data_IF_453372973467
#
_entry.id   IF_453372973467
#
_cell.length_a   1.000
_cell.length_b   1.000
_cell.length_c   1.000
_cell.angle_alpha   90.00
_cell.angle_beta   90.00
_cell.angle_gamma   90.00
#
_symmetry.space_group_name_H-M   'P 1'
#
loop_
_entity.id
_entity.type
_entity.pdbx_description
1 polymer ?
#
# COMPACT_ATOMS: atom_id res chain seq x y z
N UNK A 1 15.64 -17.03 15.81
CA UNK A 1 14.81 -17.16 15.32
C UNK A 1 14.45 -15.31 15.70
N UNK A 2 15.08 -15.25 14.32
CA UNK A 2 14.81 -13.33 14.27
C UNK A 2 13.83 -12.76 13.68
N UNK A 3 13.32 -11.63 14.62
CA UNK A 3 11.98 -11.33 13.91
C UNK A 3 11.66 -10.89 12.64
N UNK A 4 10.78 -11.25 12.13
CA UNK A 4 10.86 -10.82 10.49
C UNK A 4 9.82 -9.67 10.69
N UNK A 5 10.59 -8.68 9.76
CA UNK A 5 9.85 -7.11 9.77
C UNK A 5 8.54 -7.74 8.65
N UNK A 6 7.41 -8.03 9.46
CA UNK A 6 6.42 -8.07 9.34
C UNK A 6 5.50 -6.68 8.59
N UNK A 7 5.64 -5.50 8.34
CA UNK A 7 4.75 -4.58 7.92
C UNK A 7 5.71 -4.05 7.31
N UNK A 8 5.09 -3.05 6.17
CA UNK A 8 5.39 -2.01 5.47
C UNK A 8 4.58 -0.79 5.45
N UNK A 9 5.46 0.27 6.16
CA UNK A 9 3.88 1.29 6.21
C UNK A 9 2.78 1.16 6.95
N UNK A 10 1.56 1.26 5.98
CA UNK A 10 0.61 0.56 6.28
C UNK A 10 -0.12 -0.53 5.84
N UNK A 11 1.15 -1.21 5.41
CA UNK A 11 0.94 -2.43 4.78
C UNK A 11 1.21 -3.45 5.87
N UNK A 12 0.43 -4.71 6.31
CA UNK A 12 0.49 -5.63 7.30
C UNK A 12 -0.49 -6.90 6.55
N UNK A 13 -0.13 -8.51 7.50
CA UNK A 13 -0.56 -9.10 7.55
C UNK A 13 -1.65 -8.90 8.26
N UNK A 14 -3.07 -9.72 7.51
CA UNK A 14 -4.74 -9.49 7.82
C UNK A 14 -5.81 -10.97 7.56
N UNK A 15 -5.27 -12.05 8.51
CA UNK A 15 -6.60 -13.12 8.22
C UNK A 15 -5.98 -13.76 6.99
N UNK A 16 -4.73 -14.46 6.79
CA UNK A 16 -4.12 -15.00 5.62
C UNK A 16 -3.71 -14.40 4.36
N UNK A 17 -4.24 -12.81 4.39
CA UNK A 17 -3.80 -11.69 3.11
C UNK A 17 -3.12 -10.62 3.77
N UNK A 18 -2.69 -10.08 2.68
CA UNK A 18 -2.07 -8.59 3.22
C UNK A 18 -3.04 -7.62 3.18
N UNK A 19 -2.77 -7.09 4.10
CA UNK A 19 -4.28 -5.40 4.24
C UNK A 19 -3.30 -4.15 4.26
N UNK A 20 -3.97 -3.08 3.62
CA UNK A 20 -3.32 -1.69 3.90
C UNK A 20 -4.57 -1.39 5.54
N UNK A 21 -3.94 -0.46 6.21
CA UNK A 21 -4.74 -0.09 6.93
C UNK A 21 -5.09 -1.23 8.48
N UNK A 22 -5.39 -0.49 9.32
CA UNK A 22 -5.79 -1.12 10.65
C UNK A 22 -6.95 -2.17 10.55
N UNK A 23 -6.91 -3.40 10.15
CA UNK A 23 -7.52 -4.43 10.41
C UNK A 23 -8.41 -5.10 11.35
N UNK A 24 -7.28 -4.92 12.81
CA UNK A 24 -7.82 -5.03 13.59
C UNK A 24 -8.81 -4.40 14.85
N UNK A 25 -9.19 -3.39 13.78
CA UNK A 25 -10.20 -2.48 15.09
C UNK A 25 -11.31 -3.09 13.83
N UNK A 26 -12.83 -2.96 14.94
CA UNK A 26 -14.19 -2.91 14.22
C UNK A 26 -14.34 -1.27 13.84
N UNK A 27 -15.14 -0.96 13.10
CA UNK A 27 -15.28 0.21 12.19
C UNK A 27 -14.32 0.75 11.88
N UNK A 28 -13.23 0.19 11.26
CA UNK A 28 -12.06 0.93 10.30
C UNK A 28 -12.72 -0.05 8.50
N UNK A 29 -12.00 1.25 8.27
CA UNK A 29 -11.62 1.11 6.92
C UNK A 29 -10.20 0.35 6.42
N UNK A 30 -10.00 -0.74 5.69
CA UNK A 30 -8.66 -1.35 5.13
C UNK A 30 -9.02 -2.15 4.29
N UNK A 31 -7.72 -1.98 3.28
CA UNK A 31 -8.13 -2.65 2.04
C UNK A 31 -7.22 -3.81 2.03
N UNK A 32 -7.95 -4.97 1.24
CA UNK A 32 -7.29 -6.49 1.28
C UNK A 32 -6.81 -6.75 0.06
N UNK A 33 -5.83 -7.39 -0.44
CA UNK A 33 -4.85 -7.61 -1.07
C UNK A 33 -5.35 -9.35 -1.41
N UNK A 34 -6.16 -9.18 -2.18
CA UNK A 34 -6.25 -10.36 -2.89
C UNK A 34 -6.51 -11.01 -4.13
N UNK A 35 -6.47 -12.07 -4.59
CA UNK A 35 -6.10 -13.03 -5.78
C UNK A 35 -6.65 -12.23 -6.97
N UNK A 36 -7.49 -11.90 -6.74
CA UNK A 36 -9.35 -11.41 -7.38
C UNK A 36 -8.77 -9.87 -8.20
N UNK A 37 -8.24 -8.84 -6.61
CA UNK A 37 -8.28 -7.74 -7.15
C UNK A 37 -8.00 -6.81 -5.29
N UNK A 38 -8.17 -5.92 -5.38
CA UNK A 38 -8.31 -5.14 -4.15
C UNK A 38 -9.96 -4.74 -3.30
N UNK A 39 -10.17 -5.66 -2.14
CA UNK A 39 -11.02 -5.18 -1.55
C UNK A 39 -11.09 -3.97 -0.49
N UNK A 40 -11.98 -3.14 -0.52
CA UNK A 40 -12.38 -2.47 0.61
C UNK A 40 -13.23 -2.69 1.67
N UNK A 41 -12.96 -3.33 2.53
CA UNK A 41 -13.62 -3.05 4.01
C UNK A 41 -13.63 -2.30 4.91
N UNK A 42 -14.60 -2.29 6.03
CA UNK A 42 -15.96 -0.82 6.49
C UNK A 42 -16.80 -1.17 6.73
N UNK A 43 -17.39 -0.08 7.81
CA UNK A 43 -18.70 -0.58 8.40
C UNK A 43 -19.64 -0.21 7.80
N UNK A 44 -20.16 0.09 6.71
CA UNK A 44 -20.75 0.58 5.69
C UNK A 44 -20.67 0.00 4.07
N UNK A 45 -19.32 -0.88 4.00
CA UNK A 45 -19.04 -0.99 3.05
C UNK A 45 -19.96 -2.95 2.32
N UNK A 46 -20.15 -3.24 1.89
CA UNK A 46 -20.27 -4.38 1.02
C UNK A 46 -19.64 -5.00 0.37
N UNK A 47 -18.64 -5.11 0.57
CA UNK A 47 -17.13 -5.86 0.42
C UNK A 47 -16.79 -4.34 -0.79
N UNK A 48 -16.64 -3.74 -1.25
CA UNK A 48 -16.01 -3.14 -2.52
C UNK A 48 -14.92 -4.28 -2.94
N UNK A 49 -15.13 -4.91 -3.94
CA UNK A 49 -13.84 -5.35 -4.75
C UNK A 49 -13.60 -4.33 -6.25
N UNK A 50 -12.12 -4.21 -6.14
CA UNK A 50 -11.96 -3.37 -7.54
C UNK A 50 -10.83 -4.36 -7.92
N UNK A 51 -11.13 -5.23 -9.35
CA UNK A 51 -10.60 -6.02 -9.96
C UNK A 51 -9.20 -5.22 -10.43
N UNK A 52 -7.82 -6.69 -10.41
CA UNK A 52 -6.98 -6.03 -10.75
C UNK A 52 -6.74 -5.36 -12.35
N UNK A 53 -7.48 -6.63 -13.30
CA UNK A 53 -8.07 -6.45 -14.33
C UNK A 53 -8.89 -4.93 -14.82
N UNK A 54 -8.74 -4.22 -13.98
CA UNK A 54 -9.53 -2.87 -14.41
C UNK A 54 -8.35 -1.70 -13.64
N UNK A 55 -7.46 -2.12 -12.89
CA UNK A 55 -6.45 -1.01 -12.19
C UNK A 55 -5.40 -1.01 -13.71
N UNK A 56 -5.61 0.09 -14.28
CA UNK A 56 -4.81 1.04 -15.40
C UNK A 56 -2.93 1.26 -14.81
N UNK A 57 -3.02 2.29 -13.90
CA UNK A 57 -1.97 3.14 -13.79
C UNK A 57 -2.16 4.46 -12.27
N UNK A 58 -1.54 5.02 -12.16
CA UNK A 58 -1.72 6.40 -11.34
C UNK A 58 -1.66 5.81 -9.75
N UNK A 59 -1.39 4.47 -9.06
CA UNK A 59 -1.10 3.75 -7.98
C UNK A 59 -0.36 5.24 -7.02
N UNK A 60 -1.40 5.42 -5.88
CA UNK A 60 -0.46 6.62 -5.43
C UNK A 60 -1.31 6.25 -3.79
N UNK A 61 -0.56 6.73 -3.02
CA UNK A 61 -0.91 7.05 -1.24
C UNK A 61 -0.94 8.47 -0.85
N UNK A 62 -2.33 8.40 -0.53
CA UNK A 62 -2.32 10.04 -0.17
C UNK A 62 -2.93 10.17 1.16
N UNK A 63 -2.65 10.87 2.32
CA UNK A 63 -3.25 10.97 3.69
C UNK A 63 -3.90 12.28 3.96
N UNK A 64 -4.81 11.62 4.63
CA UNK A 64 -6.10 12.57 5.33
C UNK A 64 -7.41 12.13 5.66
N UNK A 65 -8.43 13.11 6.09
CA UNK A 65 -9.63 12.24 6.31
C UNK A 65 -10.21 12.61 4.98
N UNK A 66 -10.28 13.92 4.12
CA UNK A 66 -10.72 13.72 3.00
C UNK A 66 -10.69 12.96 1.60
N UNK A 67 -11.39 12.71 1.21
CA UNK A 67 -10.54 11.95 -0.38
C UNK A 67 -9.64 13.35 -1.50
N UNK A 68 -10.60 14.66 -1.50
CA UNK A 68 -9.90 15.24 -2.05
C UNK A 68 -9.08 16.03 -0.92
N UNK A 69 -8.53 15.94 -0.18
CA UNK A 69 -7.05 16.10 0.48
C UNK A 69 -6.24 16.47 -0.53
N UNK A 70 -6.10 17.33 -1.79
CA UNK A 70 -4.84 17.61 -2.48
C UNK A 70 -3.56 18.42 -1.73
N UNK A 71 -3.67 18.79 -0.52
CA UNK A 71 -2.09 19.29 -0.09
C UNK A 71 -1.19 17.57 -0.36
N UNK A 72 -0.78 18.11 -0.87
CA UNK A 72 0.44 17.37 -1.31
C UNK A 72 1.13 15.55 -0.57
N UNK A 73 0.89 14.67 -1.11
CA UNK A 73 1.10 13.25 -0.91
C UNK A 73 0.97 13.50 1.06
N UNK A 74 0.08 13.61 1.59
CA UNK A 74 0.09 13.98 3.16
C UNK A 74 1.68 14.42 3.35
N UNK A 75 1.40 15.73 4.92
CA UNK A 75 2.35 16.05 5.64
C UNK A 75 3.34 14.97 6.36
N UNK A 76 4.65 14.69 6.01
CA UNK A 76 5.35 14.13 6.95
C UNK A 76 5.92 15.01 8.13
N UNK A 77 6.17 14.60 8.89
CA UNK A 77 7.08 15.35 10.11
C UNK A 77 8.46 15.33 9.81
N UNK A 78 9.18 16.34 10.51
CA UNK A 78 10.37 16.44 9.93
C UNK A 78 11.44 15.08 10.93
N UNK A 79 10.73 14.33 11.31
CA UNK A 79 11.22 12.98 11.89
C UNK A 79 10.94 11.94 10.63
N UNK A 80 10.90 12.17 9.76
CA UNK A 80 10.73 11.21 8.44
C UNK A 80 9.20 10.15 8.63
N UNK A 81 8.13 10.91 9.98
CA UNK A 81 7.05 10.00 9.88
C UNK A 81 5.79 10.98 9.09
N UNK A 82 4.97 9.78 8.68
CA UNK A 82 3.35 10.20 8.28
C UNK A 82 2.64 11.07 9.51
N UNK A 83 2.40 12.63 8.97
CA UNK A 83 2.08 13.33 9.72
C UNK A 83 0.23 13.30 10.07
N UNK A 84 -0.42 13.01 10.79
CA UNK A 84 -2.18 13.04 11.27
C UNK A 84 -2.45 11.49 11.48
N UNK A 85 -3.17 11.39 12.36
CA UNK A 85 -4.46 9.62 12.34
C UNK A 85 -5.40 9.60 11.80
N UNK A 86 -5.75 10.41 10.80
CA UNK A 86 -6.98 10.67 10.04
C UNK A 86 -7.42 9.40 9.47
N UNK A 87 -5.99 8.57 9.01
CA UNK A 87 -6.09 7.52 7.98
C UNK A 87 -5.38 8.07 6.55
N UNK A 88 -5.65 7.04 5.53
CA UNK A 88 -5.27 7.37 4.52
C UNK A 88 -6.49 7.00 2.84
N UNK A 89 -5.99 7.15 1.64
CA UNK A 89 -6.73 6.94 0.53
C UNK A 89 -5.64 5.83 -0.76
N UNK A 90 -5.77 5.19 -1.16
CA UNK A 90 -5.09 4.24 -2.44
C UNK A 90 -6.26 4.94 -3.29
N UNK A 91 -5.42 5.24 -4.04
CA UNK A 91 -5.91 6.11 -5.68
C UNK A 91 -5.37 5.59 -6.84
N UNK A 92 -5.86 5.12 -7.36
CA UNK A 92 -5.70 4.54 -8.93
C UNK A 92 -6.53 4.93 -10.04
N UNK A 93 -6.18 4.91 -11.22
CA UNK A 93 -7.13 5.02 -12.46
C UNK A 93 -7.54 3.19 -12.74
N UNK A 94 -8.85 3.33 -13.26
CA UNK A 94 -9.36 2.42 -13.27
C UNK A 94 -10.11 2.60 -15.14
N UNK A 95 -9.70 1.01 -15.62
CA UNK A 95 -10.34 0.83 -17.39
C UNK A 95 -11.80 0.62 -17.34
N UNK A 96 -12.75 0.73 -18.28
CA UNK A 96 -14.26 0.53 -18.19
C UNK A 96 -14.97 0.51 -17.36
N UNK A 97 -15.66 1.68 -17.46
CA UNK A 97 -14.98 3.20 -17.79
C UNK A 97 -13.90 3.78 -17.31
N UNK A 98 -13.12 4.75 -18.14
CA UNK A 98 -12.15 5.45 -17.30
C UNK A 98 -12.55 6.37 -16.40
N UNK A 99 -12.56 6.19 -14.73
CA UNK A 99 -12.61 6.33 -13.80
C UNK A 99 -11.58 6.72 -12.71
N UNK A 100 -11.04 8.07 -12.20
CA UNK A 100 -10.03 8.28 -11.17
C UNK A 100 -10.92 7.82 -9.93
N UNK A 101 -10.05 6.71 -8.94
CA UNK A 101 -10.97 5.87 -7.85
C UNK A 101 -10.30 5.39 -6.96
N UNK A 102 -10.70 5.75 -5.56
CA UNK A 102 -10.08 5.94 -4.48
C UNK A 102 -10.51 5.05 -3.26
N UNK A 103 -9.99 4.04 -2.60
CA UNK A 103 -9.74 3.22 -1.59
C UNK A 103 -9.23 3.57 -0.28
N UNK A 104 -10.31 4.08 0.41
CA UNK A 104 -9.68 4.34 1.76
C UNK A 104 -9.42 3.54 2.82
N UNK A 105 -8.68 3.82 3.74
CA UNK A 105 -8.03 3.52 4.74
C UNK A 105 -7.54 3.82 6.11
N UNK A 106 -7.83 3.29 7.21
CA UNK A 106 -7.58 4.08 8.67
C UNK A 106 -6.47 3.37 8.87
N UNK A 107 -5.55 4.38 9.62
CA UNK A 107 -4.14 4.24 10.09
C UNK A 107 -4.40 3.45 11.36
N UNK A 108 -2.95 2.03 11.45
CA UNK A 108 -2.70 1.71 12.41
C UNK A 108 -2.46 2.71 14.23
N UNK A 109 -2.82 2.34 14.84
CA UNK A 109 -2.10 2.93 16.44
C UNK A 109 -0.46 3.87 16.42
N UNK A 110 0.01 2.95 15.50
CA UNK A 110 1.76 3.31 15.28
C UNK A 110 2.08 4.26 13.96
N UNK A 111 2.79 4.78 14.30
CA UNK A 111 3.29 5.82 13.24
C UNK A 111 3.68 4.92 12.30
N UNK A 112 3.21 5.86 10.97
CA UNK A 112 4.38 5.07 9.44
C UNK A 112 5.57 6.06 9.31
N UNK A 113 6.72 5.04 8.71
CA UNK A 113 7.92 6.44 8.26
C UNK A 113 7.46 7.10 6.81
N UNK A 114 7.72 7.47 6.46
CA UNK A 114 7.52 8.19 5.40
C UNK A 114 8.11 7.02 4.32
N UNK A 115 9.97 6.61 4.46
CA UNK A 115 10.20 5.81 3.26
C UNK A 115 9.55 4.05 3.48
N UNK A 116 9.06 3.55 4.70
CA UNK A 116 7.99 2.35 4.08
C UNK A 116 6.82 2.91 3.14
N UNK A 117 6.14 3.97 3.48
CA UNK A 117 4.93 4.51 2.50
C UNK A 117 5.36 4.49 1.14
N UNK A 118 6.50 5.09 0.92
CA UNK A 118 7.26 5.44 -0.23
C UNK A 118 7.69 4.44 -1.62
N UNK A 119 8.38 3.11 -0.31
CA UNK A 119 8.71 2.39 -0.98
C UNK A 119 7.40 1.38 -1.31
N UNK A 120 6.55 1.07 -0.33
CA UNK A 120 5.24 0.68 -0.85
C UNK A 120 4.75 1.30 -2.07
N UNK A 121 4.09 2.18 -1.95
CA UNK A 121 3.57 3.12 -2.88
C UNK A 121 4.35 2.90 -4.39
N UNK A 122 5.97 2.67 -4.33
CA UNK A 122 6.86 2.07 -5.73
C UNK A 122 6.41 0.98 -6.21
N UNK A 123 6.25 -0.34 -4.92
CA UNK A 123 5.99 -1.62 -4.77
C UNK A 123 4.71 -1.25 -5.85
N UNK A 124 3.55 -1.06 -5.36
CA UNK A 124 1.97 -1.28 -5.45
C UNK A 124 2.12 -0.52 -7.61
N UNK A 125 3.00 0.82 -7.26
CA UNK A 125 2.74 1.48 -8.99
C UNK A 125 3.37 0.32 -10.01
N UNK A 126 5.20 0.06 -9.55
CA UNK A 126 5.13 -0.80 -10.60
C UNK A 126 5.22 -2.08 -11.08
N UNK A 127 4.53 -2.73 -9.86
CA UNK A 127 3.44 -4.34 -10.25
C UNK A 127 2.66 -3.62 -11.18
N UNK A 128 1.49 -2.66 -10.77
CA UNK A 128 0.36 -2.07 -11.86
C UNK A 128 0.95 -1.95 -13.38
N UNK A 129 2.48 -0.92 -13.56
CA UNK A 129 2.84 -0.30 -14.70
C UNK A 129 3.39 -1.59 -15.52
N UNK A 130 3.79 -2.63 -14.70
CA UNK A 130 4.75 -4.02 -15.46
C UNK A 130 3.45 -5.07 -15.81
N UNK A 131 1.75 -4.57 -15.24
CA UNK A 131 0.67 -5.74 -15.57
C UNK A 131 0.83 -6.34 -14.95
N UNK A 132 1.73 -6.90 -13.99
CA UNK A 132 1.72 -7.93 -12.60
C UNK A 132 1.04 -7.43 -11.39
N UNK A 133 -0.07 -7.20 -11.06
CA UNK A 133 -0.72 -6.86 -9.79
C UNK A 133 -1.09 -7.80 -8.99
N UNK A 134 -1.63 -8.96 -9.93
CA UNK A 134 -2.05 -10.00 -9.24
C UNK A 134 -1.05 -10.82 -8.15
N UNK A 135 0.35 -10.66 -8.12
CA UNK A 135 1.18 -10.83 -7.10
C UNK A 135 0.94 -10.12 -5.94
N UNK A 136 0.42 -9.19 -5.88
CA UNK A 136 -0.30 -8.31 -4.47
C UNK A 136 -1.39 -9.55 -3.90
N UNK A 137 -1.74 -10.21 -5.02
CA UNK A 137 -3.02 -11.32 -4.19
C UNK A 137 -1.80 -12.76 -3.73
N UNK A 138 -1.09 -13.15 -3.73
CA UNK A 138 0.02 -14.02 -3.19
C UNK A 138 0.59 -13.52 -1.82
N UNK A 139 -0.06 -14.07 -0.43
CA UNK A 139 0.65 -13.19 1.17
C UNK A 139 2.12 -14.06 0.98
N UNK A 140 2.39 -15.34 -0.21
CA UNK A 140 3.50 -15.34 0.87
C UNK A 140 4.75 -14.71 -0.28
N UNK A 141 4.18 -14.10 -1.68
CA UNK A 141 5.00 -13.28 -2.73
C UNK A 141 4.89 -12.29 -2.07
N UNK A 142 4.04 -11.42 -1.34
CA UNK A 142 4.36 -9.79 -0.76
C UNK A 142 5.27 -10.02 0.83
N UNK A 143 4.62 -11.67 1.63
CA UNK A 143 5.73 -11.15 2.84
C UNK A 143 7.51 -11.24 2.62
N UNK A 144 7.83 -11.92 1.26
CA UNK A 144 9.41 -11.82 0.89
C UNK A 144 9.06 -10.03 0.41
N UNK A 145 8.30 -9.76 -0.58
CA UNK A 145 8.80 -8.49 -0.84
C UNK A 145 9.06 -7.58 0.44
N UNK A 146 7.40 -7.40 1.06
CA UNK A 146 8.10 -6.78 2.78
C UNK A 146 8.92 -6.80 3.14
N UNK A 147 9.78 -8.13 3.33
CA UNK A 147 10.82 -8.52 4.19
C UNK A 147 12.06 -7.90 4.13
N UNK A 148 12.15 -7.69 2.48
CA UNK A 148 13.05 -7.06 1.58
C UNK A 148 13.31 -5.42 1.64
N UNK A 149 11.76 -5.03 1.34
CA UNK A 149 12.02 -3.35 1.85
C UNK A 149 11.99 -2.94 3.07
N UNK A 150 10.96 -3.88 4.01
CA UNK A 150 11.39 -3.27 5.63
C UNK A 150 12.97 -2.85 6.37
N UNK A 151 13.66 -4.14 5.09
CA UNK A 151 14.95 -4.35 5.82
C UNK A 151 16.20 -3.56 5.01
N UNK A 152 15.55 -2.48 3.84
CA UNK A 152 16.28 -1.60 3.33
C UNK A 152 17.23 -0.47 3.81
N UNK A 153 18.01 0.04 4.27
CA UNK A 153 18.97 1.08 4.56
C UNK A 153 18.09 2.37 4.40
N UNK A 154 18.21 3.48 5.37
CA UNK A 154 17.75 4.86 4.89
C UNK A 154 18.52 5.60 3.72
N UNK A 155 18.26 4.46 2.61
CA UNK A 155 18.86 5.75 1.54
C UNK A 155 18.61 6.53 1.01
N UNK A 156 19.02 7.39 0.42
CA UNK A 156 18.08 8.46 -0.22
C UNK A 156 16.83 8.35 -0.93
N UNK A 157 15.94 9.14 -0.56
CA UNK A 157 14.50 9.43 -1.15
C UNK A 157 14.35 9.42 -2.32
N UNK A 158 15.56 9.08 -3.54
CA UNK A 158 15.43 9.43 -4.62
C UNK A 158 14.23 8.38 -5.38
N UNK A 159 13.70 9.03 -6.50
CA UNK A 159 12.52 8.22 -7.49
C UNK A 159 13.68 6.83 -7.34
N UNK A 160 14.77 6.89 -8.35
CA UNK A 160 15.58 6.31 -8.80
C UNK A 160 15.94 5.08 -7.44
N UNK A 161 16.02 5.93 -6.73
CA UNK A 161 16.26 4.75 -5.42
C UNK A 161 15.56 3.97 -5.42
N UNK A 162 14.18 4.29 -5.28
CA UNK A 162 12.95 4.07 -5.06
C UNK A 162 12.35 2.84 -5.84
N UNK A 163 13.10 3.24 -7.46
CA UNK A 163 12.18 2.09 -8.05
C UNK A 163 13.45 1.01 -7.89
N UNK A 164 14.67 1.44 -7.64
CA UNK A 164 16.13 0.08 -7.61
C UNK A 164 15.14 -0.72 -6.28
N UNK A 165 15.08 -0.15 -5.51
CA UNK A 165 14.44 -0.88 -4.26
C UNK A 165 13.31 -1.82 -4.44
N UNK A 166 12.15 -1.63 -5.57
CA UNK A 166 11.19 -2.06 -5.64
C UNK A 166 11.65 -3.55 -6.76
N UNK A 167 11.96 -3.07 -7.63
CA UNK A 167 12.66 -4.01 -8.71
C UNK A 167 13.49 -4.93 -8.28
N UNK A 168 14.32 -4.40 -6.96
CA UNK A 168 15.24 -5.74 -6.14
C UNK A 168 14.31 -6.68 -5.24
N UNK A 169 13.09 -6.23 -4.59
CA UNK A 169 12.01 -6.83 -3.99
C UNK A 169 11.36 -7.81 -4.83
N UNK A 170 11.23 -7.20 -5.88
CA UNK A 170 10.06 -8.06 -7.10
C UNK A 170 11.00 -9.33 -7.69
N UNK A 171 12.18 -8.90 -7.66
CA UNK A 171 13.12 -10.20 -8.13
C UNK A 171 13.43 -11.19 -7.32
N UNK A 172 13.95 -10.37 -5.52
CA UNK A 172 14.26 -11.04 -4.66
C UNK A 172 12.52 -12.46 -4.30
N UNK A 173 11.45 -11.60 -4.43
CA UNK A 173 10.10 -12.49 -3.86
C UNK A 173 9.90 -13.25 -5.10
N UNK A 174 10.62 -13.37 -6.37
CA UNK A 174 10.00 -13.88 -7.48
C UNK A 174 11.28 -15.25 -7.50
N UNK A 175 12.42 -15.26 -6.83
CA UNK A 175 12.99 -16.55 -6.65
C UNK A 175 12.52 -17.64 -5.72
#
# INVERSE_FOLDING_TARGET
MTGENTILGPLEPAGGHWALGDATRPDTHWVELRPDGLRQHGPDSGGRLVPWHRIMTGVSITWGKHAWSTNGRGAYTLRGMVAGRDGGWLRMTLRHPYEDDRLRFDQHARPYRAVDVLRLEHLLRQLVDEGRPQLLGDPRWVARAVAHLAGGRNSWLTSGALRGAAAEAVAAAGS
#
